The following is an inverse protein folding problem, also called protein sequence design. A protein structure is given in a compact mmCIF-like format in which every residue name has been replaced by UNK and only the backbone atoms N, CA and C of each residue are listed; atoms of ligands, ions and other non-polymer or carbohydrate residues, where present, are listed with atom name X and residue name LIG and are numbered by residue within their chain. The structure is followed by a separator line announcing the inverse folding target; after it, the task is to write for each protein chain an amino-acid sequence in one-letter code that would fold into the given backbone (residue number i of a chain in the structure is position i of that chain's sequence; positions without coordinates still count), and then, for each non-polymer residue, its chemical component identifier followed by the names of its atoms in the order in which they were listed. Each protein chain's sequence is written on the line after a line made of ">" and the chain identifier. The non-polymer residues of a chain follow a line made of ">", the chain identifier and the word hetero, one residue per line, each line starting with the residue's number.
data_IF_273722944130
#
_entry.id   IF_273722944130
#
_cell.length_a   1.000
_cell.length_b   1.000
_cell.length_c   1.000
_cell.angle_alpha   90.00
_cell.angle_beta   90.00
_cell.angle_gamma   90.00
#
_symmetry.space_group_name_H-M   'P 1'
#
loop_
_entity.id
_entity.type
_entity.pdbx_description
1 polymer ?
#
# COMPACT_ATOMS: atom_id res chain seq x y z
N UNK A 1 -5.19 2.00 16.96
CA UNK A 1 -5.27 1.82 15.20
C UNK A 1 -3.64 1.37 14.94
N UNK A 2 -3.13 0.88 13.82
CA UNK A 2 -2.35 0.28 13.44
C UNK A 2 -1.38 1.54 11.94
N UNK A 3 -0.21 1.86 11.74
CA UNK A 3 -0.05 2.89 10.70
C UNK A 3 0.90 2.01 10.29
N UNK A 4 0.31 2.12 8.89
CA UNK A 4 1.01 1.72 7.26
C UNK A 4 1.56 2.36 6.61
N UNK A 5 2.50 1.88 6.38
CA UNK A 5 3.35 2.52 4.93
C UNK A 5 2.41 2.15 3.82
N UNK A 6 2.10 2.85 2.91
CA UNK A 6 2.13 2.24 1.59
C UNK A 6 2.54 3.16 0.74
N UNK A 7 3.24 2.36 -0.23
CA UNK A 7 4.12 2.63 -1.21
C UNK A 7 3.62 2.21 -2.26
N UNK A 8 3.58 3.49 -3.29
CA UNK A 8 3.17 3.27 -4.56
C UNK A 8 3.89 2.84 -5.58
N UNK A 9 4.24 1.74 -6.23
CA UNK A 9 5.22 0.85 -6.83
C UNK A 9 4.69 0.86 -8.50
N UNK A 10 5.59 1.74 -9.31
CA UNK A 10 5.51 1.63 -10.95
C UNK A 10 6.80 1.02 -11.53
N UNK A 11 6.79 -0.07 -11.91
CA UNK A 11 7.33 -0.86 -12.60
C UNK A 11 8.57 -1.01 -11.60
N UNK A 12 8.00 -1.59 -10.24
CA UNK A 12 9.46 -1.99 -9.61
C UNK A 12 10.30 -0.71 -9.05
N UNK A 13 10.02 0.93 -9.23
CA UNK A 13 10.57 1.91 -8.57
C UNK A 13 9.36 2.55 -7.68
N UNK A 14 9.62 2.64 -6.32
CA UNK A 14 8.43 3.65 -5.45
C UNK A 14 8.36 4.83 -6.24
N UNK A 15 7.17 5.58 -6.53
CA UNK A 15 6.68 6.35 -6.67
C UNK A 15 6.39 7.59 -5.68
N UNK A 16 5.40 7.09 -4.54
CA UNK A 16 4.81 7.90 -3.81
C UNK A 16 4.88 7.04 -2.30
N UNK A 17 5.18 7.42 -1.28
CA UNK A 17 4.86 6.73 0.05
C UNK A 17 3.85 7.84 0.90
N UNK A 18 3.16 6.91 1.34
CA UNK A 18 2.14 7.70 2.33
C UNK A 18 2.34 6.83 4.00
N UNK A 19 1.77 7.25 4.92
CA UNK A 19 1.76 6.85 6.18
C UNK A 19 0.15 7.24 6.34
N UNK A 20 -0.25 5.70 6.76
CA UNK A 20 -1.74 6.19 6.93
C UNK A 20 -2.36 5.07 8.03
N UNK A 21 -2.87 5.46 9.23
CA UNK A 21 -3.50 4.95 9.92
C UNK A 21 -5.06 4.42 9.68
N UNK A 22 -4.60 2.38 9.93
CA UNK A 22 -6.30 1.80 9.34
C UNK A 22 -5.90 0.72 10.09
N UNK A 23 -7.19 0.03 9.97
CA UNK A 23 -7.37 -1.21 11.16
C UNK A 23 -6.97 -2.51 10.14
N UNK A 24 -6.69 -2.11 9.00
CA UNK A 24 -6.56 -3.35 7.95
C UNK A 24 -5.28 -2.86 6.56
N UNK A 25 -4.61 -3.86 6.39
CA UNK A 25 -3.66 -3.19 5.47
C UNK A 25 -4.38 -2.56 4.16
N UNK A 26 -5.52 -3.43 3.21
CA UNK A 26 -6.12 -3.62 2.68
C UNK A 26 -7.17 -1.82 2.88
N UNK A 27 -7.21 -1.53 4.25
CA UNK A 27 -7.91 -0.13 4.61
C UNK A 27 -7.11 0.81 4.12
N UNK A 28 -5.56 0.44 4.51
CA UNK A 28 -5.06 1.31 4.24
C UNK A 28 -4.27 2.20 2.91
N UNK A 29 -4.31 0.95 2.06
CA UNK A 29 -4.18 1.06 0.34
C UNK A 29 -5.24 1.73 -0.17
N UNK A 30 -6.32 1.57 0.63
CA UNK A 30 -7.59 1.87 -0.43
C UNK A 30 -7.39 4.06 -0.23
N UNK A 31 -7.32 3.85 1.40
CA UNK A 31 -6.90 5.21 1.96
C UNK A 31 -5.90 6.06 1.33
N UNK A 32 -4.83 5.19 1.00
CA UNK A 32 -3.55 6.08 0.53
C UNK A 32 -3.95 5.93 -1.11
N UNK A 33 -4.23 5.73 -1.97
CA UNK A 33 -4.77 5.61 -3.08
C UNK A 33 -5.79 6.46 -3.22
N UNK A 34 -6.54 6.83 -2.67
CA UNK A 34 -8.31 6.82 -2.88
C UNK A 34 -9.11 6.18 -3.58
N UNK A 35 -8.76 4.72 -4.31
CA UNK A 35 -9.80 4.08 -5.08
C UNK A 35 -9.42 2.98 -4.57
N UNK A 36 -9.89 1.86 -5.05
CA UNK A 36 -10.45 0.15 -4.49
C UNK A 36 -9.01 -0.30 -5.02
N UNK A 37 -8.57 -0.96 -4.57
CA UNK A 37 -7.51 -2.32 -4.64
C UNK A 37 -7.94 -3.18 -4.81
N UNK A 38 -6.72 -4.27 -5.51
CA UNK A 38 -7.19 -5.58 -5.32
C UNK A 38 -6.12 -6.51 -4.87
N UNK A 39 -6.00 -7.76 -4.44
CA UNK A 39 -5.07 -8.47 -4.91
C UNK A 39 -3.95 -8.66 -5.65
N UNK A 40 -2.41 -8.19 -5.43
CA UNK A 40 -1.48 -8.32 -7.05
C UNK A 40 -1.96 -9.60 -7.92
N UNK A 41 -2.17 -9.70 -8.83
CA UNK A 41 -2.02 -10.25 -9.83
C UNK A 41 -0.52 -10.41 -10.77
N UNK A 42 -0.46 -9.43 -12.21
CA UNK A 42 0.82 -9.43 -11.92
C UNK A 42 0.96 -7.99 -13.11
N UNK A 43 0.39 -6.70 -12.46
CA UNK A 43 0.74 -5.54 -13.00
C UNK A 43 1.49 -4.53 -12.65
N UNK A 44 2.57 -4.00 -13.86
CA UNK A 44 3.26 -3.01 -13.52
C UNK A 44 3.23 -1.94 -12.47
N UNK A 45 2.11 -1.61 -12.26
CA UNK A 45 1.69 -0.72 -11.22
C UNK A 45 0.85 -1.58 -9.99
N UNK A 46 1.87 -1.19 -8.46
CA UNK A 46 1.07 -2.02 -7.75
C UNK A 46 1.93 -0.96 -6.36
N UNK A 47 1.13 -1.65 -5.03
CA UNK A 47 1.33 -0.93 -4.03
C UNK A 47 1.81 -2.26 -3.03
N UNK A 48 2.28 -1.46 -2.42
CA UNK A 48 3.22 -2.32 -0.88
C UNK A 48 2.70 -1.57 0.41
N UNK A 49 2.16 -2.74 0.63
CA UNK A 49 1.99 -2.07 1.93
C UNK A 49 2.51 -2.49 3.31
N UNK A 50 3.21 -2.13 3.82
CA UNK A 50 4.23 -2.24 5.57
C UNK A 50 3.53 -2.09 6.36
N UNK A 51 3.12 -3.47 7.56
CA UNK A 51 2.42 -2.75 8.37
C UNK A 51 3.88 -1.71 9.66
N UNK A 52 3.80 -0.61 10.04
CA UNK A 52 4.58 0.16 10.78
C UNK A 52 3.84 -0.99 12.46
N UNK A 53 4.72 -1.51 13.09
CA UNK A 53 4.91 -2.11 14.94
C UNK A 53 5.67 -1.24 15.33
N UNK A 54 4.90 -0.44 15.74
CA UNK A 54 5.49 0.15 17.26
C UNK A 54 4.99 -0.49 18.34
N UNK A 55 6.21 -1.37 19.27
CA UNK A 55 6.39 -1.44 20.37
C UNK A 55 6.87 -0.62 21.24
N UNK A 56 7.18 -0.43 22.17
CA UNK A 56 7.96 0.24 23.46
C UNK A 56 9.55 0.58 22.83
N UNK A 57 9.13 1.61 22.24
CA UNK A 57 10.25 2.68 21.48
C UNK A 57 10.68 2.16 20.58
N UNK A 58 10.28 1.33 19.81
CA UNK A 58 10.98 0.91 18.45
C UNK A 58 10.01 0.79 17.51
N UNK A 59 10.26 1.48 16.33
CA UNK A 59 9.27 1.30 15.07
C UNK A 59 10.18 -0.18 14.32
N UNK A 60 9.25 -0.64 13.83
CA UNK A 60 10.01 -2.14 13.13
C UNK A 60 8.77 -2.01 11.87
N UNK A 61 9.22 -2.26 10.58
CA UNK A 61 8.24 -3.08 9.78
C UNK A 61 8.09 -4.50 10.11
N UNK A 62 6.87 -4.67 9.99
CA UNK A 62 5.80 -5.52 10.13
C UNK A 62 6.20 -6.40 9.46
N UNK A 63 4.67 -6.95 8.85
CA UNK A 63 4.27 -7.64 7.40
C UNK A 63 3.67 -6.76 6.42
N UNK A 64 4.58 -7.08 5.56
CA UNK A 64 4.04 -6.50 3.83
C UNK A 64 3.17 -7.19 3.11
N UNK A 65 1.95 -6.46 2.69
CA UNK A 65 1.09 -6.51 1.63
C UNK A 65 1.13 -6.25 0.58
N UNK A 66 0.91 -6.63 -0.72
CA UNK A 66 1.19 -6.47 -1.91
C UNK A 66 -0.41 -6.55 -2.82
N UNK A 67 -1.28 -5.07 -3.12
CA UNK A 67 -1.96 -5.06 -3.71
C UNK A 67 -1.93 -4.05 -5.31
N UNK A 68 -2.95 -5.26 -6.27
CA UNK A 68 -2.47 -4.11 -7.28
C UNK A 68 -3.86 -2.67 -7.62
N UNK A 69 -3.38 -1.94 -8.00
CA UNK A 69 -4.04 -0.42 -8.25
C UNK A 69 -4.95 -0.92 -9.55
N UNK A 70 -6.08 -1.05 -9.90
CA UNK A 70 -6.45 -1.89 -10.60
C UNK A 70 -6.80 -0.76 -11.69
N UNK A 71 -5.80 -0.95 -12.95
CA UNK A 71 -5.76 -0.33 -13.94
C UNK A 71 -7.05 -0.19 -14.57
N UNK A 72 -7.68 0.75 -14.68
CA UNK A 72 -9.10 1.42 -15.86
C UNK A 72 -8.34 1.80 -17.03
N UNK A 73 -7.90 0.95 -17.74
CA UNK A 73 -7.50 1.23 -19.05
C UNK A 73 -7.98 2.46 -19.44
N UNK A 74 -7.49 3.86 -19.35
CA UNK A 74 -8.24 5.26 -20.14
C UNK A 74 -7.43 4.87 -21.41
N UNK A 75 -8.49 4.03 -21.81
CA UNK A 75 -8.57 3.58 -23.32
C UNK A 75 -8.74 5.22 -24.03
N UNK A 76 -7.52 6.07 -24.92
CA UNK A 76 -7.46 7.31 -25.50
C UNK A 76 -7.83 6.75 -26.80
#
# INVERSE_FOLDING_TARGET
>A
MKVYRVEEMDNNTVRVTHTVEALTPFQAAIKAIGRDVRLRKDESNWIRVTETLTRAKQTRDGRVFEYSVGSYPAHG
#
